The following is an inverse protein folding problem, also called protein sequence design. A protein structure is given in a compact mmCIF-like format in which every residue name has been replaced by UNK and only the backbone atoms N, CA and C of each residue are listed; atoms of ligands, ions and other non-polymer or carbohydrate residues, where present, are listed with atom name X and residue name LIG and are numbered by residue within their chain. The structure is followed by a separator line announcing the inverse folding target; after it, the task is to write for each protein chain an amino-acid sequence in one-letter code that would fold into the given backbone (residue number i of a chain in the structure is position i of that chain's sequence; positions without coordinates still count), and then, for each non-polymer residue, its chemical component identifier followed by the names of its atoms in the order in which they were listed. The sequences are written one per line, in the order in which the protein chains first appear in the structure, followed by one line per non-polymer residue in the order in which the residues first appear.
data_IF_834753299884
#
_entry.id   IF_834753299884
#
_cell.length_a   1.000
_cell.length_b   1.000
_cell.length_c   1.000
_cell.angle_alpha   90.00
_cell.angle_beta   90.00
_cell.angle_gamma   90.00
#
_symmetry.space_group_name_H-M   'P 1'
#
loop_
_entity.id
_entity.type
_entity.pdbx_description
1 polymer ?
#
# COMPACT_ATOMS: atom_id res chain seq x y z
N UNK A 1 -12.95 -8.78 16.90
CA UNK A 1 -12.24 -8.01 15.58
C UNK A 1 -11.57 -8.46 15.12
N UNK A 2 -10.83 -9.49 15.36
CA UNK A 2 -9.47 -10.50 14.72
C UNK A 2 -9.62 -10.17 13.30
N UNK A 3 -10.65 -10.70 12.95
CA UNK A 3 -10.79 -11.37 11.42
C UNK A 3 -10.79 -10.24 10.41
N UNK A 4 -11.74 -8.76 11.08
CA UNK A 4 -10.94 -8.20 10.33
C UNK A 4 -10.09 -6.82 9.73
N UNK A 5 -9.26 -7.02 11.58
CA UNK A 5 -7.92 -6.93 11.47
C UNK A 5 -6.98 -7.52 10.19
N UNK A 6 -7.02 -8.60 10.32
CA UNK A 6 -6.60 -9.67 9.89
C UNK A 6 -6.45 -9.39 8.33
N UNK A 7 -8.16 -9.24 7.15
CA UNK A 7 -8.33 -8.95 6.42
C UNK A 7 -8.01 -7.63 5.62
N UNK A 8 -7.78 -6.72 6.84
CA UNK A 8 -7.17 -5.15 6.39
C UNK A 8 -5.86 -4.93 5.93
N UNK A 9 -5.21 -5.61 6.86
CA UNK A 9 -3.69 -6.14 7.13
C UNK A 9 -3.24 -6.53 5.55
N UNK A 10 -4.26 -7.94 5.32
CA UNK A 10 -3.60 -8.43 4.35
C UNK A 10 -4.15 -7.62 3.01
N UNK A 11 -5.11 -6.85 2.90
CA UNK A 11 -5.50 -5.79 1.68
C UNK A 11 -4.46 -4.58 1.76
N UNK A 12 -3.93 -4.22 2.99
CA UNK A 12 -2.92 -3.10 2.55
C UNK A 12 -1.85 -3.71 2.37
N UNK A 13 -1.49 -5.22 2.70
CA UNK A 13 0.07 -5.46 2.16
C UNK A 13 0.00 -5.75 0.17
N UNK A 14 -1.42 -6.27 0.27
CA UNK A 14 -1.20 -6.90 -1.85
C UNK A 14 -0.88 -5.18 -2.11
N UNK A 15 -1.64 -4.01 -1.75
CA UNK A 15 -2.11 -2.77 -2.02
C UNK A 15 -0.39 -2.32 -2.69
N UNK A 16 0.43 -2.22 -1.40
CA UNK A 16 1.23 -2.06 -1.00
C UNK A 16 2.60 -2.65 -1.97
N UNK A 17 2.43 -3.76 -2.60
CA UNK A 17 2.59 -4.72 -3.44
C UNK A 17 2.91 -4.57 -4.49
N UNK A 18 1.62 -3.98 -5.10
CA UNK A 18 1.21 -3.39 -6.14
C UNK A 18 1.75 -2.38 -6.47
N UNK A 19 1.53 -1.60 -5.64
CA UNK A 19 1.90 0.22 -5.98
C UNK A 19 3.11 0.23 -5.47
N UNK A 20 4.29 -0.77 -5.12
CA UNK A 20 5.84 -0.74 -5.49
C UNK A 20 5.71 -1.06 -7.00
N UNK A 21 5.23 -1.85 -7.57
CA UNK A 21 5.06 -2.56 -8.94
C UNK A 21 4.77 -1.23 -9.73
N UNK A 22 4.27 -0.57 -9.48
CA UNK A 22 3.76 0.68 -10.47
C UNK A 22 5.09 1.05 -11.48
N UNK A 23 4.75 1.21 -12.56
CA UNK A 23 5.72 2.12 -13.72
C UNK A 23 5.58 3.51 -13.56
N UNK A 24 6.55 4.05 -13.68
CA UNK A 24 6.83 5.60 -13.41
C UNK A 24 6.93 6.58 -14.37
N UNK A 25 7.32 5.35 -15.70
CA UNK A 25 7.89 5.40 -16.97
C UNK A 25 7.24 6.21 -18.47
N UNK A 26 7.12 7.20 -18.67
CA UNK A 26 6.43 7.45 -19.70
C UNK A 26 6.85 7.03 -21.58
N UNK A 27 6.50 6.62 -22.17
CA UNK A 27 7.48 6.72 -23.67
C UNK A 27 7.52 8.14 -24.02
N UNK A 28 8.93 8.69 -24.33
CA UNK A 28 9.22 9.72 -25.57
C UNK A 28 9.23 9.06 -26.92
N UNK A 29 9.42 9.98 -27.94
CA UNK A 29 9.29 10.01 -29.38
C UNK A 29 11.23 9.26 -29.32
N UNK A 30 11.32 8.35 -30.03
CA UNK A 30 12.51 7.56 -30.45
C UNK A 30 12.82 6.48 -29.14
N UNK A 31 12.06 5.63 -28.90
CA UNK A 31 12.53 4.42 -27.53
C UNK A 31 12.98 5.19 -26.59
N UNK A 32 13.19 6.42 -26.02
CA UNK A 32 13.08 6.93 -24.86
C UNK A 32 12.18 6.82 -24.01
N UNK A 33 12.20 6.71 -22.28
CA UNK A 33 11.33 6.49 -21.76
C UNK A 33 11.80 7.39 -20.69
N UNK A 34 10.98 8.32 -20.15
CA UNK A 34 11.36 10.05 -18.75
C UNK A 34 10.93 8.88 -17.66
N UNK A 35 11.44 9.03 -16.47
CA UNK A 35 10.26 8.95 -15.28
C UNK A 35 9.22 10.73 -15.13
N UNK A 36 8.31 9.93 -14.70
CA UNK A 36 7.62 10.97 -14.65
C UNK A 36 7.14 11.34 -13.07
N UNK A 37 7.67 12.79 -12.95
CA UNK A 37 7.50 12.88 -11.51
C UNK A 37 6.11 12.79 -10.96
N UNK A 38 4.77 12.70 -11.98
CA UNK A 38 3.48 12.97 -11.25
C UNK A 38 3.25 11.26 -11.02
N UNK A 39 3.38 10.70 -12.04
CA UNK A 39 3.24 8.94 -11.62
C UNK A 39 4.20 8.25 -10.40
N UNK A 40 5.68 9.43 -10.49
CA UNK A 40 6.25 8.69 -9.43
C UNK A 40 5.47 8.89 -7.87
N UNK A 41 4.93 10.62 -7.56
CA UNK A 41 4.04 10.78 -6.10
C UNK A 41 3.11 10.18 -6.58
N UNK A 42 2.41 9.51 -7.07
CA UNK A 42 1.04 9.00 -6.54
C UNK A 42 1.25 7.20 -6.75
N UNK A 43 2.36 6.69 -6.91
CA UNK A 43 3.18 5.43 -6.49
C UNK A 43 3.38 5.54 -4.92
N UNK A 44 3.83 6.82 -4.43
CA UNK A 44 4.25 6.86 -3.10
C UNK A 44 3.16 7.04 -2.47
N UNK A 45 2.13 7.99 -2.88
CA UNK A 45 1.21 8.12 -2.54
C UNK A 45 -0.09 6.98 -1.92
N UNK A 46 0.32 5.92 -3.04
CA UNK A 46 -0.41 4.62 -2.60
C UNK A 46 0.16 3.81 -1.98
N UNK A 47 1.35 3.77 -1.81
CA UNK A 47 2.55 2.90 -1.02
C UNK A 47 2.09 3.46 0.11
N UNK A 48 2.20 5.05 0.39
CA UNK A 48 1.90 5.45 2.42
C UNK A 48 0.91 5.24 2.13
N UNK A 49 -0.74 5.08 1.71
CA UNK A 49 -1.86 5.30 2.20
C UNK A 49 -1.79 3.07 2.73
N UNK A 50 -1.47 2.51 1.36
CA UNK A 50 -1.26 1.44 1.88
C UNK A 50 -0.88 0.37 3.10
N UNK A 51 0.33 1.01 3.14
CA UNK A 51 1.01 0.99 4.52
C UNK A 51 0.15 1.46 5.82
N UNK A 52 -0.29 2.70 5.91
CA UNK A 52 -1.14 2.88 6.70
C UNK A 52 -2.53 2.23 7.04
N UNK A 53 -3.52 1.91 5.84
CA UNK A 53 -4.16 0.68 6.35
C UNK A 53 -3.36 -0.47 6.44
N UNK A 54 -2.71 -1.48 6.70
CA UNK A 54 -1.97 -2.40 6.83
C UNK A 54 -1.75 -2.35 8.44
N UNK A 55 -1.06 -0.89 8.56
CA UNK A 55 -0.91 -0.60 9.78
C UNK A 55 -2.04 -0.58 11.33
N UNK A 56 -3.03 -0.11 10.56
CA UNK A 56 -4.51 -0.02 11.02
C UNK A 56 -5.04 -1.52 11.78
N UNK A 57 -4.77 -2.30 10.28
CA UNK A 57 -5.02 -3.59 10.33
C UNK A 57 -4.57 -4.41 11.56
N UNK A 58 -2.93 -4.14 11.80
CA UNK A 58 -2.20 -4.84 12.75
C UNK A 58 -2.28 -4.39 13.72
N UNK A 59 -2.95 -2.69 14.31
CA UNK A 59 -3.42 -2.52 15.77
C UNK A 59 -4.77 -2.98 15.85
N UNK A 60 -5.69 -3.11 15.33
CA UNK A 60 -7.08 -4.08 15.61
C UNK A 60 -6.82 -5.13 15.55
N UNK A 61 -5.93 -5.89 14.86
CA UNK A 61 -5.62 -7.54 15.75
C UNK A 61 -4.85 -7.71 17.52
N UNK A 62 -4.22 -6.66 17.09
CA UNK A 62 -2.80 -6.68 18.38
C UNK A 62 -4.38 -6.28 19.47
N UNK A 63 -4.80 -5.10 19.66
CA UNK A 63 -5.52 -4.57 20.59
C UNK A 63 -7.10 -5.34 20.77
N UNK A 64 -7.77 -5.79 20.10
CA UNK A 64 -8.53 -7.22 20.23
C UNK A 64 -8.01 -8.95 20.95
N UNK A 65 -7.11 -8.87 20.90
CA UNK A 65 -6.28 -9.33 21.88
C UNK A 65 -6.07 -9.58 23.28
N UNK A 66 -6.85 -8.10 23.94
CA UNK A 66 -6.48 -7.63 25.32
C UNK A 66 -7.67 -7.89 25.85
N UNK A 67 -8.83 -7.60 25.04
CA UNK A 67 -10.48 -7.99 25.48
C UNK A 67 -10.70 -9.53 26.14
N UNK A 68 -9.62 -10.56 25.98
CA UNK A 68 -10.10 -11.78 26.32
C UNK A 68 -9.16 -12.38 27.71
N UNK A 69 -9.04 -11.45 28.29
CA UNK A 69 -8.49 -11.70 29.52
C UNK A 69 -9.47 -11.26 30.67
#
# INVERSE_FOLDING_TARGET
MKTFGVVLTIIGLITAIISYNMDVSIPIVYGESVKDSGLAFDRQNYIIGSLLIAFFGILIVLFDNKRRK
#
